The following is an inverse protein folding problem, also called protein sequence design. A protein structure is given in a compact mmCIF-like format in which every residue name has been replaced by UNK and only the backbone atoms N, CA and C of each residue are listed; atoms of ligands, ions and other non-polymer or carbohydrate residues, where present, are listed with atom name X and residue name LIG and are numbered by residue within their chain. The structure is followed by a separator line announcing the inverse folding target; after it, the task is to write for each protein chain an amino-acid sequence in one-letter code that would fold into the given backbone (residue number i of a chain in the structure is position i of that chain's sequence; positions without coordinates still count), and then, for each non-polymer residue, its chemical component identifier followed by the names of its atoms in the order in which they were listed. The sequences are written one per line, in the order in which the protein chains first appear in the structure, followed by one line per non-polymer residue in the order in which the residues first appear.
data_IF_787053876238
#
_entry.id   IF_787053876238
#
_cell.length_a   1.000
_cell.length_b   1.000
_cell.length_c   1.000
_cell.angle_alpha   90.00
_cell.angle_beta   90.00
_cell.angle_gamma   90.00
#
_symmetry.space_group_name_H-M   'P 1'
#
loop_
_entity.id
_entity.type
_entity.pdbx_description
1 polymer ?
#
# COMPACT_ATOMS: atom_id res chain seq x y z
N UNK A 1 -26.41 -7.86 17.51
CA UNK A 1 -25.47 -7.18 16.34
C UNK A 1 -24.53 -7.01 16.96
N UNK A 2 -23.69 -8.14 16.44
CA UNK A 2 -22.28 -8.01 16.72
C UNK A 2 -21.39 -7.51 15.70
N UNK A 3 -20.52 -6.28 15.73
CA UNK A 3 -19.92 -5.65 15.08
C UNK A 3 -19.17 -5.90 14.09
N UNK A 4 -19.26 -5.54 12.98
CA UNK A 4 -18.54 -6.54 12.08
C UNK A 4 -17.14 -5.29 12.03
N UNK A 5 -16.17 -6.32 12.49
CA UNK A 5 -14.69 -5.76 12.29
C UNK A 5 -14.10 -6.28 11.06
N UNK A 6 -14.42 -5.52 10.36
CA UNK A 6 -13.52 -5.17 8.65
C UNK A 6 -12.45 -5.58 8.68
N UNK A 7 -11.59 -7.01 8.59
CA UNK A 7 -10.93 -7.42 8.83
C UNK A 7 -9.76 -7.20 7.48
N UNK A 8 -9.03 -6.62 7.51
CA UNK A 8 -7.94 -6.39 6.78
C UNK A 8 -6.75 -7.17 7.57
N UNK A 9 -6.05 -7.89 6.45
CA UNK A 9 -4.74 -9.15 7.09
C UNK A 9 -4.10 -8.81 7.63
N UNK A 10 -3.64 -8.44 8.92
CA UNK A 10 -2.46 -8.08 9.97
C UNK A 10 -1.22 -9.42 9.64
N UNK A 11 0.02 -9.46 9.71
CA UNK A 11 0.67 -10.31 9.87
C UNK A 11 2.00 -9.54 10.62
N UNK A 12 2.04 -9.98 12.05
CA UNK A 12 2.61 -9.66 13.39
C UNK A 12 4.18 -10.13 12.87
N UNK A 13 5.18 -9.02 13.08
CA UNK A 13 6.22 -9.85 12.65
C UNK A 13 7.22 -10.30 13.58
N UNK A 14 6.63 -10.40 15.07
CA UNK A 14 7.22 -11.38 16.07
C UNK A 14 7.27 -11.98 16.60
N UNK A 15 5.91 -13.45 15.83
CA UNK A 15 5.95 -14.54 16.19
C UNK A 15 6.86 -15.37 15.23
N UNK A 16 8.21 -15.48 15.13
CA UNK A 16 9.21 -16.24 14.69
C UNK A 16 8.99 -16.94 13.29
N UNK A 17 8.30 -16.61 12.03
CA UNK A 17 7.58 -16.54 10.94
C UNK A 17 9.12 -17.16 10.20
N UNK A 18 9.56 -18.08 10.16
CA UNK A 18 10.77 -18.08 8.62
C UNK A 18 9.80 -17.16 7.48
N UNK A 19 11.06 -16.32 7.80
CA UNK A 19 10.77 -15.09 6.22
C UNK A 19 9.93 -15.65 4.93
N UNK A 20 10.53 -16.94 4.57
CA UNK A 20 10.75 -17.32 3.42
C UNK A 20 8.83 -17.77 3.13
N UNK A 21 8.45 -18.60 4.62
CA UNK A 21 7.00 -18.99 4.62
C UNK A 21 5.64 -17.79 4.57
N UNK A 22 6.38 -16.48 5.45
CA UNK A 22 6.17 -15.35 5.18
C UNK A 22 5.94 -15.06 3.89
N UNK A 23 6.68 -14.76 3.13
CA UNK A 23 6.39 -14.25 1.67
C UNK A 23 5.76 -15.51 0.91
N UNK A 24 5.53 -16.38 1.06
CA UNK A 24 5.08 -17.31 0.46
C UNK A 24 3.14 -17.01 0.85
N UNK A 25 3.08 -17.29 2.18
CA UNK A 25 1.79 -16.45 2.52
C UNK A 25 0.83 -15.10 2.18
N UNK A 26 1.83 -14.31 2.22
CA UNK A 26 1.38 -12.70 1.41
C UNK A 26 0.83 -12.82 0.20
N UNK A 27 1.85 -13.97 -0.67
CA UNK A 27 1.36 -14.25 -1.66
C UNK A 27 0.34 -14.72 -2.04
N UNK A 28 -0.18 -15.76 -1.13
CA UNK A 28 -1.24 -16.86 -1.33
C UNK A 28 -2.19 -16.06 -1.00
N UNK A 29 -2.25 -14.71 0.17
CA UNK A 29 -3.44 -14.13 0.30
C UNK A 29 -3.69 -13.30 -1.15
N UNK A 30 -2.48 -12.62 -2.00
CA UNK A 30 -2.82 -11.78 -3.02
C UNK A 30 -3.20 -12.46 -4.19
N UNK A 31 -3.05 -13.74 -4.00
CA UNK A 31 -3.41 -14.77 -5.47
C UNK A 31 -5.13 -15.54 -5.71
N UNK A 32 -5.25 -15.03 -4.28
CA UNK A 32 -7.26 -15.92 -3.92
C UNK A 32 -8.08 -14.60 -4.74
N UNK A 33 -7.42 -13.70 -5.44
CA UNK A 33 -8.81 -13.06 -6.68
C UNK A 33 -9.53 -12.18 -5.78
N UNK A 34 -9.58 -11.77 -4.65
CA UNK A 34 -10.69 -11.26 -4.94
C UNK A 34 -10.07 -9.54 -4.74
N UNK A 35 -11.45 -8.69 -5.35
CA UNK A 35 -10.91 -7.49 -5.72
C UNK A 35 -11.13 -6.53 -4.46
N UNK A 36 -9.67 -5.99 -4.30
CA UNK A 36 -9.03 -5.44 -3.35
C UNK A 36 -8.65 -6.09 -1.85
N UNK A 37 -7.58 -6.98 -2.11
CA UNK A 37 -7.14 -6.91 -1.03
C UNK A 37 -5.78 -6.07 -0.30
N UNK A 38 -6.17 -5.56 0.67
CA UNK A 38 -5.24 -4.84 1.48
C UNK A 38 -4.44 -5.71 2.95
N UNK A 39 -3.30 -5.71 3.05
CA UNK A 39 -2.45 -6.53 4.31
C UNK A 39 -1.31 -5.44 5.10
N UNK A 40 -1.62 -5.51 5.90
CA UNK A 40 -0.91 -4.90 7.44
C UNK A 40 0.14 -5.70 8.10
N UNK A 41 1.39 -4.85 7.35
CA UNK A 41 2.54 -5.32 7.77
C UNK A 41 2.97 -4.72 9.36
N UNK A 42 2.91 -5.29 10.15
CA UNK A 42 3.27 -4.48 11.57
C UNK A 42 4.00 -5.11 12.80
N UNK A 43 4.56 -4.41 13.30
CA UNK A 43 5.73 -4.75 14.61
C UNK A 43 6.54 -3.82 14.92
N UNK A 44 8.02 -3.89 16.12
CA UNK A 44 8.63 -2.97 16.23
C UNK A 44 9.55 -2.26 15.06
N UNK A 45 9.90 -1.12 15.65
CA UNK A 45 10.98 -0.30 14.56
C UNK A 45 12.27 -1.73 14.76
N UNK A 46 12.83 -1.30 13.23
CA UNK A 46 13.91 -2.20 12.83
C UNK A 46 13.47 -3.52 12.53
N UNK A 47 12.21 -4.51 12.88
CA UNK A 47 12.54 -6.16 13.03
C UNK A 47 12.70 -6.04 11.39
N UNK A 48 12.22 -5.13 10.42
CA UNK A 48 12.67 -5.95 9.27
C UNK A 48 11.40 -5.70 8.09
N UNK A 49 10.20 -5.32 8.43
CA UNK A 49 9.29 -4.76 7.55
C UNK A 49 9.56 -4.26 6.52
N UNK A 50 10.45 -3.62 5.97
CA UNK A 50 10.45 -2.85 4.62
C UNK A 50 11.13 -3.70 4.06
N UNK A 51 12.20 -4.77 4.52
CA UNK A 51 13.23 -5.55 3.84
C UNK A 51 12.13 -6.97 3.71
N UNK A 52 11.43 -7.21 4.33
CA UNK A 52 10.14 -8.05 3.79
C UNK A 52 9.43 -7.66 2.23
N UNK A 53 8.89 -6.25 2.64
CA UNK A 53 8.02 -5.66 1.39
C UNK A 53 8.69 -5.84 0.13
N UNK A 54 10.21 -5.59 0.53
CA UNK A 54 11.26 -5.01 -0.78
C UNK A 54 11.34 -6.48 -1.13
N UNK A 55 12.10 -7.79 -0.37
CA UNK A 55 12.08 -8.67 -0.84
C UNK A 55 10.76 -9.72 -1.69
N UNK A 56 9.58 -9.60 -1.32
CA UNK A 56 8.29 -9.68 -1.57
C UNK A 56 8.40 -9.04 -2.94
N UNK A 57 8.68 -8.14 -3.36
CA UNK A 57 8.81 -7.57 -4.30
C UNK A 57 9.48 -7.68 -5.48
N UNK A 58 10.58 -8.45 -5.15
CA UNK A 58 11.70 -8.82 -5.91
C UNK A 58 11.46 -10.58 -6.29
N UNK A 59 10.99 -11.07 -5.58
CA UNK A 59 10.22 -12.40 -5.56
C UNK A 59 9.07 -12.66 -6.81
N UNK A 60 8.03 -11.66 -6.37
CA UNK A 60 6.60 -11.58 -7.45
C UNK A 60 6.36 -10.80 -7.75
N UNK A 61 7.59 -9.88 -8.72
CA UNK A 61 7.87 -8.81 -9.63
C UNK A 61 7.13 -9.14 -10.56
N UNK A 62 6.98 -10.07 -11.17
CA UNK A 62 6.33 -11.09 -13.00
C UNK A 62 4.47 -10.98 -12.69
N UNK A 63 4.26 -11.40 -11.29
CA UNK A 63 2.99 -11.20 -10.76
C UNK A 63 1.98 -10.32 -11.33
N UNK A 64 3.01 -8.61 -10.75
CA UNK A 64 2.06 -7.58 -11.03
C UNK A 64 2.94 -6.82 -11.65
N UNK A 65 1.96 -6.18 -13.00
CA UNK A 65 2.44 -5.53 -14.10
C UNK A 65 3.03 -3.72 -13.68
N UNK A 66 2.29 -3.59 -12.32
CA UNK A 66 2.89 -2.52 -11.63
C UNK A 66 3.23 -2.44 -10.07
N UNK A 67 4.32 -1.82 -9.53
CA UNK A 67 4.75 -1.83 -8.26
C UNK A 67 5.23 -0.47 -8.23
N UNK A 68 4.37 -0.02 -7.02
CA UNK A 68 3.81 1.54 -6.81
C UNK A 68 4.44 1.38 -5.16
N UNK A 69 5.81 2.02 -5.01
CA UNK A 69 5.66 2.46 -3.10
C UNK A 69 5.88 3.90 -3.13
N UNK A 70 5.03 3.80 -1.98
CA UNK A 70 5.11 5.33 -1.23
C UNK A 70 5.68 5.65 -0.05
N UNK A 71 6.23 6.61 0.33
CA UNK A 71 6.98 6.82 1.73
C UNK A 71 5.77 7.71 2.67
N UNK A 72 5.29 6.68 3.44
CA UNK A 72 3.85 7.53 3.72
C UNK A 72 4.39 7.77 5.28
N UNK A 73 5.76 8.22 5.66
CA UNK A 73 5.69 8.18 6.84
C UNK A 73 5.04 10.25 7.31
N UNK A 74 5.33 10.26 8.56
CA UNK A 74 5.07 11.58 9.08
C UNK A 74 4.95 12.63 8.12
N UNK A 75 4.61 13.26 7.64
CA UNK A 75 4.52 14.73 6.77
C UNK A 75 5.15 14.51 5.09
N UNK A 76 5.21 13.22 4.71
CA UNK A 76 5.70 12.56 3.59
C UNK A 76 4.69 11.76 2.71
N UNK A 77 3.59 11.37 3.07
CA UNK A 77 2.40 11.11 2.07
C UNK A 77 2.23 11.89 0.77
N UNK A 78 1.87 13.32 1.10
CA UNK A 78 1.92 14.02 0.69
C UNK A 78 2.94 14.34 -0.78
N UNK A 79 4.25 14.47 -0.19
CA UNK A 79 4.90 14.88 -0.65
C UNK A 79 5.60 13.51 -1.68
N UNK A 80 5.45 12.43 -1.46
CA UNK A 80 5.84 10.93 -2.21
C UNK A 80 4.71 11.07 -3.35
N UNK A 81 3.61 11.15 -3.25
CA UNK A 81 2.91 11.19 -4.02
C UNK A 81 2.67 12.43 -5.06
N UNK A 82 2.69 13.48 -5.04
CA UNK A 82 3.21 14.62 -5.34
C UNK A 82 4.53 14.22 -6.51
N UNK A 83 5.50 13.54 -5.86
CA UNK A 83 6.88 13.15 -6.43
C UNK A 83 6.12 12.08 -7.79
N UNK A 84 5.38 11.11 -7.44
CA UNK A 84 4.80 9.85 -7.81
C UNK A 84 4.48 10.62 -9.57
N UNK A 85 3.31 11.64 -9.35
CA UNK A 85 2.14 12.10 -10.01
C UNK A 85 3.73 12.44 -11.20
N UNK A 86 4.18 13.55 -11.06
CA UNK A 86 5.21 14.11 -11.48
C UNK A 86 6.33 13.48 -12.24
N UNK A 87 6.69 11.91 -12.17
CA UNK A 87 7.76 10.91 -12.45
C UNK A 87 6.86 10.45 -14.12
N UNK A 88 5.10 9.97 -13.43
CA UNK A 88 4.44 9.94 -14.46
C UNK A 88 3.52 10.74 -15.18
N UNK A 89 3.76 12.29 -15.48
CA UNK A 89 3.51 13.18 -16.24
C UNK A 89 2.09 13.34 -16.67
N UNK A 90 1.75 13.36 -14.84
CA UNK A 90 0.24 13.58 -14.27
C UNK A 90 0.43 15.13 -13.84
N UNK A 91 -0.56 15.83 -14.69
CA UNK A 91 -0.84 17.46 -14.03
C UNK A 91 -1.44 17.49 -12.97
N UNK A 92 -0.73 18.23 -11.85
CA UNK A 92 -1.33 18.87 -10.65
C UNK A 92 -1.27 20.27 -10.85
N UNK A 93 -2.86 20.50 -10.90
CA UNK A 93 -3.30 21.48 -10.78
C UNK A 93 -3.18 22.41 -9.13
N UNK A 94 -1.49 22.74 -9.03
CA UNK A 94 -1.68 23.45 -7.76
C UNK A 94 -1.76 24.04 -7.07
N UNK A 95 -3.25 24.33 -6.53
CA UNK A 95 -3.12 25.57 -5.61
C UNK A 95 -2.51 24.71 -3.82
N UNK A 96 -2.05 25.91 -3.59
CA UNK A 96 -1.60 25.53 -1.82
C UNK A 96 -2.65 24.75 -1.13
N UNK A 97 -3.56 25.28 -1.52
CA UNK A 97 -5.08 24.71 -0.59
C UNK A 97 -5.61 23.28 -0.80
N UNK A 98 -5.80 23.13 -2.07
CA UNK A 98 -6.37 22.30 -2.58
C UNK A 98 -5.68 20.89 -3.25
N UNK A 99 -4.68 20.34 -2.41
CA UNK A 99 -3.99 19.10 -2.81
C UNK A 99 -5.30 18.00 -1.91
N UNK A 100 -6.29 17.41 -2.38
CA UNK A 100 -6.92 16.30 -2.41
C UNK A 100 -6.08 15.32 -2.36
N UNK A 101 -6.18 14.70 -1.56
CA UNK A 101 -5.15 13.52 -1.73
C UNK A 101 -5.84 12.13 -2.50
N UNK A 102 -7.48 12.00 -2.64
CA UNK A 102 -8.45 11.03 -3.02
C UNK A 102 -8.46 11.49 -4.35
N UNK A 103 -7.86 12.66 -4.51
CA UNK A 103 -8.35 13.12 -6.17
C UNK A 103 -7.27 12.84 -6.88
N UNK A 104 -5.87 13.13 -6.28
CA UNK A 104 -4.49 12.81 -6.53
C UNK A 104 -3.88 11.22 -7.13
N UNK A 105 -4.57 10.36 -5.56
CA UNK A 105 -4.50 8.84 -5.65
C UNK A 105 -5.70 7.75 -6.51
N UNK A 106 -6.40 8.34 -6.99
CA UNK A 106 -7.68 8.37 -7.96
C UNK A 106 -6.94 8.46 -9.51
N UNK A 107 -6.51 9.89 -9.95
CA UNK A 107 -5.75 9.69 -11.04
C UNK A 107 -4.06 8.69 -11.16
N UNK A 108 -3.71 8.45 -10.17
CA UNK A 108 -2.79 7.24 -10.29
C UNK A 108 -3.34 6.18 -10.29
N UNK A 109 -4.27 5.83 -9.68
CA UNK A 109 -5.27 4.35 -9.73
C UNK A 109 -5.38 4.13 -11.15
N UNK A 110 -5.89 5.23 -11.69
CA UNK A 110 -6.29 5.19 -13.29
C UNK A 110 -5.26 4.80 -13.90
N UNK A 111 -4.25 5.77 -14.13
CA UNK A 111 -3.00 5.14 -14.65
C UNK A 111 -2.86 3.98 -14.50
N UNK A 112 -2.63 3.52 -13.88
CA UNK A 112 -2.73 2.17 -13.40
C UNK A 112 -3.60 1.11 -13.76
N UNK A 113 -4.66 1.27 -13.94
CA UNK A 113 -6.23 0.65 -13.97
C UNK A 113 -5.62 -0.69 -15.02
N UNK A 114 -4.96 -0.38 -15.67
CA UNK A 114 -4.97 -1.50 -17.25
C UNK A 114 -3.97 -2.51 -16.62
N UNK A 115 -4.08 -2.83 -15.72
CA UNK A 115 -3.54 -4.45 -14.90
C UNK A 115 -2.87 -4.24 -13.74
N UNK A 116 -2.96 -5.75 -13.03
CA UNK A 116 -2.30 -5.76 -11.41
C UNK A 116 -1.43 -4.94 -10.61
N UNK A 117 -1.70 -4.39 -10.02
CA UNK A 117 -0.57 -3.39 -9.50
C UNK A 117 -0.81 -3.60 -8.08
N UNK A 118 0.36 -3.82 -7.61
CA UNK A 118 0.96 -3.40 -5.92
C UNK A 118 1.15 -2.52 -5.32
N UNK A 119 0.84 -1.74 -4.58
CA UNK A 119 0.50 -0.37 -4.43
C UNK A 119 1.27 -0.79 -2.78
N UNK A 120 2.05 0.02 -2.38
CA UNK A 120 2.93 -0.12 -0.91
C UNK A 120 3.28 1.27 -0.38
N UNK A 121 2.48 1.56 1.01
CA UNK A 121 2.61 1.74 1.55
C UNK A 121 3.48 1.94 3.32
N UNK A 122 4.78 2.58 2.87
CA UNK A 122 6.05 1.95 3.85
C UNK A 122 5.58 3.44 4.80
N UNK A 123 6.44 2.58 6.02
CA UNK A 123 6.49 3.48 7.23
C UNK A 123 4.68 4.52 7.76
N UNK A 124 3.82 4.05 7.53
CA UNK A 124 2.42 4.31 7.71
C UNK A 124 2.09 4.58 8.89
N UNK A 125 1.75 5.60 9.48
CA UNK A 125 1.71 6.06 10.55
C UNK A 125 0.13 6.72 11.03
N UNK A 126 -0.02 7.09 11.97
CA UNK A 126 -1.94 7.17 12.56
C UNK A 126 -2.15 8.47 11.75
N UNK A 127 -1.64 9.61 11.15
CA UNK A 127 -2.05 10.37 10.89
C UNK A 127 -1.74 10.35 8.69
N UNK A 128 -1.14 9.33 8.52
CA UNK A 128 -0.90 9.14 7.39
C UNK A 128 -2.05 8.09 6.78
N UNK A 129 -2.76 7.41 7.55
CA UNK A 129 -3.53 6.03 7.76
C UNK A 129 -4.94 7.02 7.17
N UNK A 130 -5.15 8.19 7.61
CA UNK A 130 -6.28 8.81 7.28
C UNK A 130 -6.42 8.93 5.87
N UNK A 131 -5.78 9.18 5.01
CA UNK A 131 -5.03 9.49 3.26
C UNK A 131 -5.47 8.12 2.97
N UNK A 132 -5.21 7.00 3.52
CA UNK A 132 -5.64 5.97 2.89
C UNK A 132 -6.69 4.80 2.92
N UNK A 133 -7.50 5.58 3.56
CA UNK A 133 -8.68 5.10 3.56
C UNK A 133 -9.03 3.84 2.30
N UNK A 134 -9.38 4.95 1.05
CA UNK A 134 -9.34 4.65 0.16
C UNK A 134 -8.84 2.91 -0.79
N UNK A 135 -6.97 2.94 0.56
CA UNK A 135 -6.82 1.80 -0.19
C UNK A 135 -7.04 0.81 0.94
N UNK A 136 -7.43 0.98 1.93
CA UNK A 136 -7.57 -0.20 3.17
C UNK A 136 -9.01 -0.57 3.04
N UNK A 137 -10.28 0.22 2.68
CA UNK A 137 -11.25 0.31 3.03
C UNK A 137 -11.81 -1.01 1.58
N UNK A 138 -12.44 -1.75 1.52
CA UNK A 138 -12.72 -2.68 0.81
C UNK A 138 -14.42 -1.95 0.75
N UNK A 139 -14.23 -1.13 -0.25
CA UNK A 139 -15.86 -0.61 -1.05
C UNK A 139 -16.33 -1.85 -1.53
N UNK A 140 -18.01 -1.79 -0.52
CA UNK A 140 -18.49 -2.62 -1.41
C UNK A 140 -19.73 -2.58 -2.16
#
# INVERSE_FOLDING_TARGET
MESNQERCHEYDFFKGVQRDKLLHEIHRYFSQDTKKSALILYGMSGVGKTKIAKKYCEIYSDFYKNIVWIDSAFGKLQTSIRNRCQILGLAIHDSKSDFNIEVIVEKIHDYYSNGKTLYIFDNVDDESVKGLTMYISRNE
#
